data_IF_951449858251
#
_entry.id   IF_951449858251
#
_cell.length_a   1.000
_cell.length_b   1.000
_cell.length_c   1.000
_cell.angle_alpha   90.00
_cell.angle_beta   90.00
_cell.angle_gamma   90.00
#
_symmetry.space_group_name_H-M   'P 1'
#
loop_
_entity.id
_entity.type
_entity.pdbx_description
1 polymer ?
#
# COMPACT_ATOMS: atom_id res chain seq x y z
N UNK A 1 -15.38 7.67 -20.07
CA UNK A 1 -16.31 6.41 -20.12
C UNK A 1 -14.99 5.54 -21.43
N UNK A 2 -15.11 4.63 -20.67
CA UNK A 2 -13.97 3.66 -21.36
C UNK A 2 -14.98 2.44 -22.65
N UNK A 3 -14.64 2.70 -23.49
CA UNK A 3 -15.68 1.16 -23.86
C UNK A 3 -14.52 0.74 -24.44
N UNK A 4 -14.88 -0.97 -24.13
CA UNK A 4 -14.07 -1.96 -24.64
C UNK A 4 -14.48 -3.13 -25.60
N UNK A 5 -14.51 -3.12 -26.72
CA UNK A 5 -15.29 -3.75 -27.77
C UNK A 5 -14.48 -4.71 -28.55
N UNK A 6 -15.20 -5.92 -29.04
CA UNK A 6 -14.75 -6.97 -29.65
C UNK A 6 -14.67 -6.69 -31.16
N UNK A 7 -13.37 -7.29 -31.85
CA UNK A 7 -13.83 -7.20 -33.14
C UNK A 7 -14.57 -7.94 -34.05
N UNK A 8 -14.32 -8.77 -33.44
CA UNK A 8 -15.53 -10.09 -33.42
C UNK A 8 -16.89 -10.19 -33.37
N UNK A 9 -17.72 -10.62 -33.73
CA UNK A 9 -19.15 -10.90 -33.70
C UNK A 9 -19.13 -12.07 -33.07
N UNK A 10 -19.27 -12.25 -31.46
CA UNK A 10 -19.40 -13.14 -30.74
C UNK A 10 -20.34 -14.21 -30.84
N UNK A 11 -21.11 -15.15 -31.37
CA UNK A 11 -22.09 -15.66 -31.19
C UNK A 11 -22.24 -16.25 -30.40
N UNK A 12 -23.85 -15.88 -29.62
CA UNK A 12 -23.98 -16.77 -28.46
C UNK A 12 -23.67 -18.31 -28.28
N UNK A 13 -23.64 -18.99 -27.32
CA UNK A 13 -23.67 -20.44 -27.42
C UNK A 13 -25.01 -20.85 -27.50
N UNK A 14 -25.82 -21.91 -27.65
CA UNK A 14 -27.15 -22.20 -28.33
C UNK A 14 -27.85 -22.16 -26.97
N UNK A 15 -27.35 -23.02 -25.90
CA UNK A 15 -27.86 -22.41 -24.51
C UNK A 15 -28.15 -21.60 -24.52
N UNK A 16 -27.67 -20.07 -23.99
CA UNK A 16 -28.16 -19.17 -24.08
C UNK A 16 -29.26 -18.19 -24.67
N UNK A 17 -29.18 -18.49 -26.33
CA UNK A 17 -30.11 -18.38 -26.83
C UNK A 17 -31.49 -18.74 -26.46
N UNK A 18 -31.76 -20.49 -25.47
CA UNK A 18 -32.89 -20.90 -25.55
C UNK A 18 -33.68 -20.20 -24.26
N UNK A 19 -32.64 -19.31 -23.82
CA UNK A 19 -32.91 -18.75 -22.13
C UNK A 19 -33.42 -17.29 -22.35
N UNK A 20 -33.79 -16.72 -23.87
CA UNK A 20 -33.68 -15.07 -23.51
C UNK A 20 -34.56 -14.69 -24.41
N UNK A 21 -35.15 -13.57 -24.19
CA UNK A 21 -36.69 -12.90 -24.77
C UNK A 21 -36.27 -12.61 -26.49
N UNK A 22 -37.08 -12.79 -27.23
CA UNK A 22 -36.60 -12.44 -28.64
C UNK A 22 -36.78 -11.08 -29.27
N UNK A 23 -35.56 -10.55 -28.93
CA UNK A 23 -35.59 -9.19 -29.93
C UNK A 23 -34.39 -8.94 -29.90
N UNK A 24 -33.83 -9.58 -31.29
CA UNK A 24 -32.57 -9.47 -31.54
C UNK A 24 -31.65 -8.07 -31.54
N UNK A 25 -30.67 -7.55 -30.92
CA UNK A 25 -30.06 -6.22 -31.37
C UNK A 25 -29.54 -6.32 -32.40
N UNK A 26 -29.44 -5.24 -33.34
CA UNK A 26 -29.02 -5.51 -34.46
C UNK A 26 -27.23 -5.58 -34.26
N UNK A 27 -27.05 -6.83 -34.96
CA UNK A 27 -25.31 -6.71 -35.09
C UNK A 27 -24.74 -6.06 -35.11
N UNK A 28 -23.78 -4.90 -34.31
CA UNK A 28 -23.16 -3.91 -35.08
C UNK A 28 -21.53 -4.51 -34.18
N UNK A 29 -20.77 -4.13 -35.49
CA UNK A 29 -19.24 -4.51 -35.26
C UNK A 29 -18.49 -3.13 -34.37
N UNK A 30 -17.54 -4.69 -33.61
CA UNK A 30 -16.91 -3.30 -32.29
C UNK A 30 -16.26 -2.42 -33.35
N UNK A 31 -15.66 -2.33 -34.41
CA UNK A 31 -15.39 -0.91 -35.03
C UNK A 31 -16.17 0.00 -35.35
N UNK A 32 -17.49 -0.28 -35.84
CA UNK A 32 -18.67 0.52 -36.23
C UNK A 32 -18.99 1.48 -34.74
N UNK A 33 -19.09 0.76 -33.72
CA UNK A 33 -19.21 0.97 -32.43
C UNK A 33 -18.21 1.98 -31.38
N UNK A 34 -16.75 1.99 -32.03
CA UNK A 34 -15.70 3.05 -31.95
C UNK A 34 -16.06 3.94 -33.02
N UNK A 35 -15.86 3.97 -33.94
CA UNK A 35 -16.11 4.34 -35.09
C UNK A 35 -17.57 6.10 -34.48
N UNK A 36 -18.33 5.04 -34.48
CA UNK A 36 -19.68 6.50 -33.74
C UNK A 36 -19.28 6.89 -32.48
N UNK A 37 -18.37 6.15 -31.70
CA UNK A 37 -18.47 6.91 -29.86
C UNK A 37 -17.02 8.11 -30.56
N UNK A 38 -16.06 7.90 -31.55
CA UNK A 38 -15.13 8.99 -31.94
C UNK A 38 -15.87 9.96 -32.46
N UNK A 39 -16.59 9.43 -33.59
CA UNK A 39 -17.64 11.07 -34.29
C UNK A 39 -18.33 11.62 -33.10
N UNK A 40 -18.74 11.39 -31.91
CA UNK A 40 -19.35 12.23 -30.89
C UNK A 40 -18.26 12.50 -29.79
N UNK A 41 -17.43 12.48 -30.35
CA UNK A 41 -16.23 12.94 -29.25
C UNK A 41 -15.18 12.89 -29.59
N UNK A 42 -15.07 14.42 -30.40
CA UNK A 42 -13.79 14.88 -31.24
C UNK A 42 -12.52 15.02 -30.26
N UNK A 43 -12.42 14.62 -29.10
CA UNK A 43 -11.10 14.83 -28.01
C UNK A 43 -10.67 12.61 -27.80
N UNK A 44 -11.56 11.79 -28.58
CA UNK A 44 -11.18 10.52 -28.10
C UNK A 44 -10.14 9.98 -28.43
N UNK A 45 -9.37 9.13 -27.49
CA UNK A 45 -8.30 8.52 -27.60
C UNK A 45 -8.60 6.96 -28.34
N UNK A 46 -8.36 6.62 -29.10
CA UNK A 46 -8.39 5.21 -29.52
C UNK A 46 -7.17 4.49 -29.14
N UNK A 47 -7.48 3.22 -29.11
CA UNK A 47 -6.18 2.36 -28.77
C UNK A 47 -6.76 0.89 -29.86
N UNK A 48 -6.26 0.16 -30.74
CA UNK A 48 -6.63 -0.81 -31.43
C UNK A 48 -5.13 -2.39 -30.65
N UNK A 49 -5.28 -3.25 -29.95
CA UNK A 49 -4.88 -4.32 -30.28
C UNK A 49 -5.04 -5.66 -31.22
N UNK A 50 -4.02 -5.72 -32.13
CA UNK A 50 -4.45 -6.76 -33.33
C UNK A 50 -5.87 -6.60 -33.80
N UNK A 51 -6.29 -7.43 -34.12
CA UNK A 51 -8.13 -7.44 -34.85
C UNK A 51 -9.05 -7.84 -33.09
N UNK A 52 -8.79 -8.03 -32.71
CA UNK A 52 -9.23 -8.72 -31.45
C UNK A 52 -10.35 -7.72 -30.18
N UNK A 53 -9.53 -5.89 -30.32
CA UNK A 53 -9.43 -5.79 -29.44
C UNK A 53 -9.19 -4.01 -29.41
N UNK A 54 -10.31 -3.45 -29.40
CA UNK A 54 -10.71 -1.79 -29.29
C UNK A 54 -10.84 -0.88 -28.55
N UNK A 55 -10.17 -0.31 -27.98
CA UNK A 55 -10.40 0.51 -26.77
C UNK A 55 -10.71 1.85 -27.57
N UNK A 56 -11.83 2.80 -26.84
CA UNK A 56 -12.04 4.11 -27.56
C UNK A 56 -11.98 4.73 -26.18
N UNK A 57 -11.73 5.97 -25.83
CA UNK A 57 -11.59 6.65 -24.56
C UNK A 57 -11.78 8.52 -24.56
N UNK A 58 -12.50 9.23 -23.82
CA UNK A 58 -12.93 10.51 -24.10
C UNK A 58 -12.78 11.24 -22.73
N UNK A 59 -12.03 11.85 -22.54
CA UNK A 59 -12.17 13.41 -21.44
C UNK A 59 -13.36 14.69 -21.93
N UNK A 60 -14.02 14.31 -22.83
CA UNK A 60 -15.02 15.74 -23.25
C UNK A 60 -15.72 16.43 -22.09
N UNK A 61 -15.78 15.73 -20.96
CA UNK A 61 -16.58 16.27 -19.83
C UNK A 61 -15.59 15.99 -18.38
N UNK A 62 -14.37 15.47 -18.90
CA UNK A 62 -13.40 15.49 -17.67
C UNK A 62 -12.37 16.10 -18.07
N UNK A 63 -12.10 17.29 -17.45
CA UNK A 63 -10.96 18.40 -17.41
C UNK A 63 -10.23 18.41 -16.18
N UNK A 64 -8.89 18.10 -16.14
CA UNK A 64 -8.18 18.00 -15.00
C UNK A 64 -7.86 19.24 -14.52
N UNK A 65 -7.97 20.62 -15.54
CA UNK A 65 -8.36 21.67 -15.34
C UNK A 65 -9.66 22.80 -14.75
N UNK A 66 -10.35 21.70 -14.43
CA UNK A 66 -11.57 22.25 -14.15
C UNK A 66 -12.04 21.20 -13.45
N UNK A 67 -11.66 21.43 -11.80
CA UNK A 67 -12.31 20.51 -10.88
C UNK A 67 -13.31 21.43 -10.15
N UNK A 68 -14.63 20.66 -10.06
CA UNK A 68 -15.60 20.94 -10.06
C UNK A 68 -15.84 21.53 -8.63
N UNK A 69 -15.31 23.11 -8.59
CA UNK A 69 -15.19 24.07 -7.58
C UNK A 69 -16.26 24.00 -6.31
N UNK A 70 -17.28 23.52 -6.59
CA UNK A 70 -18.43 22.99 -5.94
C UNK A 70 -18.18 21.56 -4.58
N UNK A 71 -16.76 21.18 -5.12
CA UNK A 71 -16.58 20.13 -4.53
C UNK A 71 -15.47 19.81 -3.91
N UNK A 72 -14.59 21.59 -3.58
CA UNK A 72 -13.34 21.69 -3.41
C UNK A 72 -13.49 21.86 -1.62
N UNK A 73 -12.64 21.88 -0.92
CA UNK A 73 -12.85 21.55 0.33
C UNK A 73 -13.48 20.23 1.08
N UNK A 74 -14.73 19.84 0.25
CA UNK A 74 -14.56 18.04 0.43
C UNK A 74 -14.09 17.33 1.24
N UNK A 75 -14.64 15.95 1.72
CA UNK A 75 -14.15 14.75 1.75
C UNK A 75 -13.69 14.09 0.49
N UNK A 76 -12.97 13.73 -0.06
CA UNK A 76 -12.35 12.90 -1.84
C UNK A 76 -13.31 11.71 -1.61
N UNK A 77 -13.44 10.95 -0.16
CA UNK A 77 -13.95 9.62 -0.29
C UNK A 77 -15.39 9.78 -0.77
N UNK A 78 -16.35 10.77 0.19
CA UNK A 78 -17.65 10.87 0.12
C UNK A 78 -18.24 11.37 -0.77
N UNK A 79 -17.42 12.55 -1.91
CA UNK A 79 -17.64 12.80 -2.92
C UNK A 79 -17.34 11.88 -4.27
N UNK A 80 -16.22 11.14 -3.89
CA UNK A 80 -15.84 9.91 -4.93
C UNK A 80 -16.55 8.89 -5.32
N UNK A 81 -17.37 8.48 -3.61
CA UNK A 81 -18.32 7.21 -3.97
C UNK A 81 -20.17 8.21 -4.20
N UNK A 82 -20.12 9.07 -4.27
CA UNK A 82 -21.24 9.93 -4.37
C UNK A 82 -21.64 9.69 -6.43
N UNK A 83 -20.64 10.36 -6.64
CA UNK A 83 -20.36 10.81 -8.27
C UNK A 83 -19.93 9.43 -8.99
N UNK A 84 -19.49 8.02 -8.29
CA UNK A 84 -19.87 6.87 -9.19
C UNK A 84 -21.37 6.20 -8.94
N UNK A 85 -21.97 6.19 -7.81
CA UNK A 85 -23.47 6.12 -7.34
C UNK A 85 -24.40 6.58 -8.34
N UNK A 86 -24.40 7.66 -8.50
CA UNK A 86 -24.87 8.61 -9.32
C UNK A 86 -24.95 8.26 -10.91
N UNK A 87 -23.82 8.02 -11.43
CA UNK A 87 -23.56 7.27 -12.65
C UNK A 87 -23.61 6.12 -12.85
N UNK A 88 -23.06 4.84 -12.00
CA UNK A 88 -23.37 3.54 -12.00
C UNK A 88 -24.36 3.04 -11.81
N UNK A 89 -25.98 2.76 -12.28
CA UNK A 89 -26.77 2.06 -11.30
C UNK A 89 -26.79 0.47 -10.77
N UNK A 90 -26.79 0.38 -9.77
CA UNK A 90 -26.90 -0.85 -8.85
C UNK A 90 -25.33 -1.18 -8.10
N UNK A 91 -24.67 0.06 -8.00
CA UNK A 91 -23.50 -0.32 -7.23
C UNK A 91 -23.55 0.54 -5.83
N UNK A 92 -22.91 0.05 -5.13
CA UNK A 92 -23.53 0.59 -3.36
C UNK A 92 -21.98 1.02 -3.51
N UNK A 93 -21.50 2.11 -2.85
CA UNK A 93 -20.04 1.78 -2.63
C UNK A 93 -20.24 2.97 -0.89
N UNK A 94 -19.69 2.19 0.06
CA UNK A 94 -19.69 2.78 1.24
C UNK A 94 -18.19 3.82 1.51
N UNK A 95 -18.08 5.33 1.57
CA UNK A 95 -17.12 6.25 1.91
C UNK A 95 -16.59 6.47 3.30
N UNK A 96 -15.61 6.07 3.61
CA UNK A 96 -15.15 6.51 4.71
C UNK A 96 -13.84 7.15 4.57
N UNK A 97 -14.25 8.63 5.33
CA UNK A 97 -13.47 9.67 5.68
C UNK A 97 -12.54 9.63 6.80
N UNK A 98 -11.49 8.68 6.78
CA UNK A 98 -10.42 8.62 7.87
C UNK A 98 -9.26 7.93 7.10
N UNK A 99 -8.00 7.82 8.20
CA UNK A 99 -6.59 7.39 7.57
C UNK A 99 -7.23 5.56 8.03
N UNK A 100 -6.35 4.86 7.05
CA UNK A 100 -5.83 3.66 6.99
C UNK A 100 -5.84 3.01 8.81
N UNK A 101 -4.61 3.87 9.31
CA UNK A 101 -4.29 3.37 10.54
C UNK A 101 -5.09 3.77 11.32
N UNK A 102 -6.42 4.69 11.02
CA UNK A 102 -7.59 4.75 12.37
C UNK A 102 -8.42 3.57 12.17
N UNK A 103 -8.44 2.73 11.60
CA UNK A 103 -9.24 1.64 11.69
C UNK A 103 -8.88 0.35 12.13
N UNK A 104 -9.79 -0.77 13.22
CA UNK A 104 -9.28 -1.87 13.42
C UNK A 104 -8.99 -2.70 12.84
N UNK A 105 -8.25 -4.15 13.00
CA UNK A 105 -8.04 -4.85 12.19
C UNK A 105 -9.67 -5.75 11.70
N UNK A 106 -10.32 -6.09 12.80
CA UNK A 106 -11.75 -6.73 12.58
C UNK A 106 -12.14 -5.93 10.61
N UNK A 107 -12.26 -4.61 11.20
CA UNK A 107 -12.78 -3.95 9.80
C UNK A 107 -11.90 -4.32 8.37
N UNK A 108 -10.72 -4.63 8.25
CA UNK A 108 -10.15 -5.22 7.22
C UNK A 108 -10.19 -6.72 7.29
N UNK A 109 -10.88 -7.40 8.01
CA UNK A 109 -11.01 -9.06 8.10
C UNK A 109 -12.33 -9.24 6.93
N UNK A 110 -13.01 -8.59 7.09
CA UNK A 110 -14.62 -8.56 5.90
C UNK A 110 -14.35 -7.95 4.85
N UNK A 111 -13.29 -8.15 4.54
CA UNK A 111 -13.23 -7.31 2.71
C UNK A 111 -12.94 -8.99 2.11
N UNK A 112 -12.85 -8.89 0.98
CA UNK A 112 -12.45 -10.23 0.17
C UNK A 112 -11.08 -10.21 -0.50
N UNK A 113 -10.56 -8.78 -0.92
CA UNK A 113 -9.59 -8.28 -2.18
C UNK A 113 -9.46 -6.80 -1.44
N UNK A 114 -8.27 -6.41 -1.52
CA UNK A 114 -7.88 -5.14 -1.19
C UNK A 114 -7.54 -4.51 -2.16
N UNK A 115 -8.12 -3.76 -2.77
CA UNK A 115 -6.99 -2.78 -3.68
C UNK A 115 -6.73 -1.56 -3.55
N UNK A 116 -5.18 -0.95 -4.05
CA UNK A 116 -4.43 -0.29 -3.26
C UNK A 116 -4.20 0.61 -4.52
N UNK A 117 -4.12 2.63 -4.23
CA UNK A 117 -4.07 2.84 -5.09
C UNK A 117 -3.17 4.57 -4.13
N UNK A 118 -2.15 4.32 -2.79
CA UNK A 118 -1.58 5.01 -2.16
C UNK A 118 -0.65 5.75 -2.38
N UNK A 119 -0.07 6.52 -2.02
CA UNK A 119 0.86 7.87 -2.44
C UNK A 119 2.08 8.07 -1.58
N UNK A 120 1.92 6.96 -0.36
CA UNK A 120 3.60 6.70 0.46
C UNK A 120 3.80 5.32 0.63
N UNK A 121 4.92 5.29 0.70
CA UNK A 121 5.84 4.04 1.17
C UNK A 121 4.97 3.40 2.11
N UNK A 122 4.72 3.95 3.63
CA UNK A 122 4.35 3.69 4.81
C UNK A 122 3.14 3.51 4.86
N UNK A 123 2.38 4.11 3.94
CA UNK A 123 0.89 3.36 4.04
C UNK A 123 1.00 2.19 3.61
N UNK A 124 1.62 1.77 2.24
CA UNK A 124 1.40 0.33 1.88
C UNK A 124 2.92 -0.61 2.57
N UNK A 125 2.91 -0.41 3.56
CA UNK A 125 3.92 -1.19 4.40
C UNK A 125 3.30 -1.38 5.51
N UNK A 126 2.20 -0.43 5.92
CA UNK A 126 1.00 -1.04 6.98
C UNK A 126 0.07 -1.66 6.39
N UNK A 127 -0.74 -1.31 5.49
CA UNK A 127 -1.76 -2.25 4.47
C UNK A 127 -1.38 -3.60 4.73
N UNK A 128 0.08 -4.12 3.85
CA UNK A 128 0.85 -4.90 3.63
C UNK A 128 1.38 -5.83 5.36
N UNK A 129 0.95 -5.05 6.58
CA UNK A 129 1.36 -5.81 7.56
C UNK A 129 0.51 -6.11 7.95
N UNK A 130 -0.86 -5.56 7.43
CA UNK A 130 -2.33 -5.86 8.14
C UNK A 130 -3.12 -7.25 7.17
N UNK A 131 -2.57 -7.02 6.18
CA UNK A 131 -3.34 -8.45 5.57
C UNK A 131 -2.30 -9.64 5.68
N UNK A 132 -0.90 -9.32 5.93
CA UNK A 132 -0.10 -10.46 6.59
C UNK A 132 -0.75 -11.29 7.63
N UNK A 133 -0.95 -10.06 8.33
CA UNK A 133 -1.16 -10.49 9.79
C UNK A 133 -2.52 -11.13 10.25
N UNK A 134 -3.39 -11.33 9.16
CA UNK A 134 -4.02 -12.50 9.19
C UNK A 134 -4.08 -13.68 8.55
N UNK A 135 -2.30 -13.73 7.88
CA UNK A 135 -2.48 -15.09 7.82
C UNK A 135 -2.25 -16.31 8.19
N UNK A 136 -2.77 -17.17 8.41
CA UNK A 136 -2.89 -18.51 9.49
C UNK A 136 -2.25 -19.61 8.77
N UNK A 137 -1.14 -20.53 9.10
CA UNK A 137 -0.41 -21.55 8.31
C UNK A 137 -0.90 -22.70 9.11
N UNK A 138 -0.69 -23.86 8.29
CA UNK A 138 -0.99 -25.31 8.70
C UNK A 138 0.74 -25.89 9.24
N UNK A 139 0.44 -27.44 9.80
CA UNK A 139 1.56 -27.70 10.45
C UNK A 139 2.68 -27.99 9.10
N UNK A 140 2.59 -27.66 7.74
CA UNK A 140 4.04 -27.89 6.79
C UNK A 140 3.86 -26.26 6.87
N UNK A 141 3.62 -25.38 7.49
CA UNK A 141 4.21 -23.65 7.05
C UNK A 141 3.48 -23.06 5.73
N UNK A 142 2.86 -23.66 5.35
CA UNK A 142 1.99 -23.45 4.02
C UNK A 142 0.83 -23.04 4.92
N UNK A 143 0.39 -21.85 4.13
CA UNK A 143 -0.39 -20.56 4.19
C UNK A 143 -2.37 -20.94 4.14
N UNK A 144 -2.91 -20.75 5.13
CA UNK A 144 -4.61 -21.41 5.03
C UNK A 144 -5.20 -20.52 4.19
N UNK A 145 -5.63 -21.09 2.89
CA UNK A 145 -6.36 -20.02 1.74
C UNK A 145 -7.03 -19.36 2.08
N UNK A 146 -7.93 -19.97 3.25
CA UNK A 146 -9.54 -19.13 3.64
C UNK A 146 -8.79 -17.78 4.31
N UNK A 147 -7.45 -17.89 4.88
CA UNK A 147 -7.21 -16.41 5.89
C UNK A 147 -6.24 -15.42 5.05
N UNK A 148 -6.56 -15.93 3.56
CA UNK A 148 -5.53 -15.18 2.41
C UNK A 148 -6.36 -13.48 2.00
N UNK A 149 -5.90 -12.65 2.39
CA UNK A 149 -6.69 -11.76 1.82
C UNK A 149 -5.64 -11.28 0.42
N UNK A 150 -6.33 -11.37 -1.10
CA UNK A 150 -5.35 -11.06 -1.97
C UNK A 150 -5.12 -9.40 -2.18
N UNK A 151 -4.40 -8.48 -2.27
CA UNK A 151 -4.33 -7.16 -2.69
C UNK A 151 -3.36 -7.49 -4.10
N UNK A 152 -3.99 -6.10 -4.65
CA UNK A 152 -3.93 -5.45 -5.88
C UNK A 152 -2.66 -3.95 -5.25
N UNK A 153 -1.87 -3.72 -6.12
CA UNK A 153 -1.48 -2.31 -5.33
C UNK A 153 -0.90 -1.47 -7.42
N UNK A 154 -1.07 -0.43 -7.41
CA UNK A 154 -0.87 0.46 -8.32
C UNK A 154 -0.08 1.35 -7.43
N UNK A 155 0.44 2.04 -8.49
CA UNK A 155 1.45 3.30 -8.62
C UNK A 155 1.71 3.96 -9.64
N UNK A 156 2.01 5.20 -9.41
CA UNK A 156 2.60 6.06 -10.56
C UNK A 156 3.22 7.21 -10.36
N UNK A 157 3.70 7.57 -11.44
CA UNK A 157 5.18 8.91 -11.05
C UNK A 157 5.56 9.18 -12.79
N UNK A 158 5.03 10.42 -12.83
CA UNK A 158 4.77 11.05 -14.61
C UNK A 158 4.53 10.03 -15.29
N UNK A 159 5.38 9.94 -15.90
CA UNK A 159 5.28 8.34 -17.46
C UNK A 159 5.83 7.04 -16.96
N UNK A 160 5.36 6.43 -15.90
CA UNK A 160 5.85 5.72 -15.16
C UNK A 160 5.03 4.97 -14.23
N UNK A 161 4.58 3.72 -13.95
CA UNK A 161 3.62 3.21 -13.27
C UNK A 161 4.44 1.80 -12.73
N UNK A 162 3.40 1.02 -12.16
CA UNK A 162 2.89 -0.40 -11.93
C UNK A 162 2.03 -0.83 -11.44
N UNK A 163 1.49 -1.71 -11.39
CA UNK A 163 0.40 -3.00 -10.71
C UNK A 163 1.25 -3.92 -10.65
N UNK A 164 0.41 -4.63 -9.36
CA UNK A 164 1.41 -5.68 -8.30
C UNK A 164 0.21 -6.49 -8.07
N UNK A 165 0.37 -7.98 -8.17
CA UNK A 165 -0.78 -9.21 -7.55
C UNK A 165 -0.05 -9.31 -6.51
N UNK A 166 -0.51 -9.32 -5.20
CA UNK A 166 0.21 -9.71 -3.92
C UNK A 166 -0.55 -11.30 -3.80
N UNK A 167 -0.27 -11.51 -3.57
CA UNK A 167 -0.94 -12.78 -2.19
C UNK A 167 -0.08 -13.21 -1.11
N UNK A 168 -0.52 -13.04 -0.29
CA UNK A 168 -0.02 -12.80 0.47
C UNK A 168 0.69 -14.06 1.13
N UNK A 169 1.78 -14.95 1.45
CA UNK A 169 2.14 -15.72 1.88
C UNK A 169 2.61 -16.85 0.70
N UNK A 170 2.30 -16.28 -0.67
CA UNK A 170 2.48 -17.03 -1.55
C UNK A 170 3.43 -16.34 -2.61
N UNK A 171 3.24 -15.43 -2.67
CA UNK A 171 3.66 -14.34 -3.88
C UNK A 171 4.56 -13.34 -2.95
N UNK A 172 5.64 -12.48 -3.30
CA UNK A 172 6.35 -11.72 -2.33
C UNK A 172 5.27 -10.82 -2.04
N UNK A 173 5.34 -10.14 -0.69
CA UNK A 173 4.62 -9.09 0.15
C UNK A 173 5.59 -7.78 -0.40
N UNK A 174 4.61 -6.93 -0.13
CA UNK A 174 5.15 -5.34 -0.46
C UNK A 174 6.93 -5.26 -0.06
N UNK A 175 7.02 -5.85 1.27
CA UNK A 175 8.06 -6.18 2.40
C UNK A 175 9.16 -6.82 1.32
N UNK A 176 8.96 -7.87 0.86
CA UNK A 176 10.01 -8.61 0.03
C UNK A 176 10.53 -8.07 -1.11
N UNK A 177 9.85 -7.05 -1.20
CA UNK A 177 10.15 -6.18 -2.77
C UNK A 177 10.42 -4.70 -2.53
N UNK A 178 10.23 -4.38 -1.18
CA UNK A 178 10.72 -2.96 -0.53
C UNK A 178 12.09 -2.12 -1.55
N UNK A 179 12.99 -3.11 -1.67
CA UNK A 179 14.36 -2.40 -2.11
C UNK A 179 14.10 -1.91 -3.78
N UNK A 180 12.96 -2.37 -4.60
CA UNK A 180 12.46 -1.60 -5.65
C UNK A 180 12.04 -0.32 -5.65
N UNK A 181 11.85 -0.09 -4.27
CA UNK A 181 11.65 1.89 -4.25
C UNK A 181 12.87 2.86 -3.98
N UNK A 182 13.03 3.59 -4.73
CA UNK A 182 14.47 4.29 -4.68
C UNK A 182 14.82 4.59 -3.27
N UNK A 183 15.61 5.07 -2.75
CA UNK A 183 15.76 5.58 -1.64
C UNK A 183 15.46 7.12 -1.27
N UNK A 184 14.73 7.58 -0.59
CA UNK A 184 14.19 9.15 -0.47
C UNK A 184 15.89 10.02 -0.21
N UNK A 185 15.47 11.07 -1.27
CA UNK A 185 16.75 11.85 -1.31
C UNK A 185 16.73 12.31 -0.22
N UNK A 186 17.48 12.59 1.02
CA UNK A 186 17.82 13.25 2.19
C UNK A 186 18.72 13.99 1.90
N UNK A 187 19.14 15.58 1.97
CA UNK A 187 20.61 16.23 1.58
C UNK A 187 21.59 16.05 3.31
N UNK A 188 22.35 16.48 2.96
CA UNK A 188 23.23 16.49 4.36
C UNK A 188 23.02 17.85 4.64
N UNK A 189 23.10 17.95 6.15
CA UNK A 189 22.91 19.13 6.58
C UNK A 189 24.40 19.98 6.77
N UNK A 190 25.01 19.61 6.03
CA UNK A 190 26.82 20.26 6.17
C UNK A 190 26.66 21.03 4.48
N UNK A 191 25.72 20.14 3.88
CA UNK A 191 25.82 20.19 2.48
C UNK A 191 24.54 21.81 2.79
N UNK A 192 23.44 21.46 3.47
CA UNK A 192 22.42 23.08 3.08
C UNK A 192 23.14 23.50 4.14
N UNK A 193 24.06 23.52 5.05
CA UNK A 193 24.22 24.90 5.75
C UNK A 193 25.44 25.14 5.15
N UNK A 194 26.47 24.99 4.71
CA UNK A 194 27.56 25.55 4.70
C UNK A 194 28.40 25.40 3.16
N UNK A 195 27.88 24.69 2.37
CA UNK A 195 28.01 24.43 0.38
C UNK A 195 26.85 23.97 0.16
N UNK A 196 26.24 24.30 -0.30
CA UNK A 196 25.02 24.70 -1.26
C UNK A 196 25.50 24.49 -2.44
N UNK A 197 25.08 23.69 -3.40
CA UNK A 197 25.71 23.27 -4.80
C UNK A 197 24.47 23.34 -5.88
N UNK A 198 22.99 23.40 -5.61
CA UNK A 198 21.97 23.68 -6.81
C UNK A 198 21.35 24.41 -6.01
N UNK A 199 19.86 24.39 -6.71
CA UNK A 199 19.24 25.52 -6.40
C UNK A 199 17.96 25.09 -5.50
N UNK A 200 17.95 23.56 -5.08
CA UNK A 200 16.93 22.74 -4.13
C UNK A 200 17.53 22.89 -2.96
N UNK A 201 19.14 22.40 -2.71
CA UNK A 201 20.04 22.73 -1.27
C UNK A 201 19.54 24.60 -0.95
N UNK A 202 19.67 25.12 -1.58
CA UNK A 202 19.46 26.66 -1.36
C UNK A 202 17.84 26.97 -0.81
N UNK A 203 16.76 25.92 -1.17
CA UNK A 203 15.40 25.99 -0.65
C UNK A 203 15.33 25.38 0.17
N UNK A 204 15.65 24.08 0.21
CA UNK A 204 15.74 23.21 1.80
C UNK A 204 16.51 23.62 2.58
N UNK A 205 17.17 24.61 2.57
CA UNK A 205 18.09 25.33 3.65
C UNK A 205 17.19 26.43 4.20
N UNK A 206 16.15 27.31 3.83
CA UNK A 206 15.23 28.26 3.74
C UNK A 206 14.38 27.54 4.31
N UNK A 207 14.00 26.54 4.51
CA UNK A 207 12.80 25.50 4.62
C UNK A 207 13.18 24.77 5.85
N UNK A 208 14.01 23.64 6.02
CA UNK A 208 14.43 23.52 7.26
C UNK A 208 15.64 24.20 8.47
N UNK A 209 16.15 25.00 7.80
CA UNK A 209 17.10 25.33 8.62
C UNK A 209 16.49 26.92 9.28
N UNK A 210 16.55 27.79 8.11
CA UNK A 210 15.85 29.47 8.28
C UNK A 210 14.74 29.61 9.37
N UNK A 211 13.73 28.63 8.35
CA UNK A 211 11.97 28.90 9.06
C UNK A 211 12.08 28.88 10.17
N UNK A 212 12.75 27.69 11.15
CA UNK A 212 12.62 27.33 12.76
C UNK A 212 13.19 28.18 13.24
N UNK A 213 14.61 28.63 12.82
CA UNK A 213 15.41 29.98 13.39
C UNK A 213 14.69 31.48 13.75
N UNK A 214 13.67 31.77 12.06
CA UNK A 214 13.36 33.14 12.57
C UNK A 214 11.82 33.10 13.02
N UNK A 215 11.22 31.87 12.66
CA UNK A 215 9.69 31.98 13.08
C UNK A 215 9.48 31.32 14.78
N UNK A 216 10.27 30.88 15.34
CA UNK A 216 10.72 30.70 16.71
C UNK A 216 9.65 29.67 16.90
N UNK A 217 9.61 28.31 16.10
CA UNK A 217 8.63 27.47 16.38
C UNK A 217 7.05 27.16 15.97
N UNK A 218 6.94 28.13 15.11
CA UNK A 218 5.85 28.08 14.13
C UNK A 218 5.70 26.99 13.73
N UNK A 219 4.62 26.02 13.86
CA UNK A 219 4.51 25.09 12.38
C UNK A 219 4.85 25.59 10.83
N UNK A 220 5.60 25.55 10.08
CA UNK A 220 5.75 25.87 8.50
C UNK A 220 4.05 25.05 7.64
N UNK A 221 3.65 25.83 6.96
CA UNK A 221 2.47 24.86 6.53
C UNK A 221 2.74 24.83 4.66
N UNK A 222 2.99 24.32 4.03
CA UNK A 222 3.02 23.90 2.69
C UNK A 222 2.30 24.53 1.76
N UNK A 223 0.68 24.31 2.33
CA UNK A 223 -0.56 25.26 1.64
C UNK A 223 -1.07 26.21 1.93
N UNK A 224 0.06 27.11 2.62
CA UNK A 224 0.02 28.47 3.28
C UNK A 224 0.46 29.21 2.33
N UNK A 225 0.18 30.48 1.49
CA UNK A 225 0.91 30.94 0.53
C UNK A 225 1.62 31.48 0.94
N UNK A 226 1.44 32.50 1.80
CA UNK A 226 2.64 33.42 2.56
C UNK A 226 3.51 32.66 3.42
N UNK A 227 3.97 31.30 3.89
CA UNK A 227 4.45 30.35 3.98
C UNK A 227 5.69 29.88 3.26
N UNK A 228 4.98 29.65 1.82
CA UNK A 228 5.72 29.35 1.05
C UNK A 228 6.40 30.42 -0.28
N UNK A 229 5.71 32.03 -0.09
CA UNK A 229 6.40 32.68 -0.61
C UNK A 229 7.80 32.99 0.09
N UNK A 230 7.56 33.02 1.03
CA UNK A 230 8.64 33.27 2.53
C UNK A 230 9.82 32.62 2.09
N UNK A 231 9.74 31.42 1.90
CA UNK A 231 10.46 30.33 1.94
C UNK A 231 11.55 30.46 0.27
N UNK A 232 10.41 30.65 -0.70
CA UNK A 232 11.32 30.90 -2.20
C UNK A 232 12.11 32.27 -2.04
N UNK A 233 11.38 33.52 -1.21
CA UNK A 233 11.93 34.72 -1.23
C UNK A 233 13.61 34.54 -0.15
N UNK A 234 13.62 33.93 0.85
CA UNK A 234 15.47 33.31 1.26
C UNK A 234 15.84 32.52 0.52
N UNK A 235 15.33 31.81 0.10
CA UNK A 235 16.15 30.92 -0.93
C UNK A 235 16.86 31.22 -2.22
N UNK A 236 15.94 32.84 -2.57
CA UNK A 236 16.91 33.41 -3.29
C UNK A 236 18.05 33.90 -3.03
N UNK A 237 17.42 34.91 -1.61
CA UNK A 237 18.83 35.46 -1.16
C UNK A 237 20.05 34.44 -0.91
N UNK A 238 19.85 32.75 -0.94
CA UNK A 238 20.94 32.61 -0.46
C UNK A 238 21.25 32.02 -1.96
N UNK A 239 20.60 32.03 -2.90
CA UNK A 239 20.97 31.51 -3.94
C UNK A 239 21.96 32.47 -4.99
N UNK A 240 21.62 33.67 -4.53
CA UNK A 240 22.76 34.83 -4.72
C UNK A 240 23.75 34.95 -4.09
N UNK A 241 23.91 34.78 -2.91
CA UNK A 241 24.71 34.83 -2.19
C UNK A 241 26.23 33.43 -2.40
N UNK A 242 25.80 32.18 -2.87
CA UNK A 242 26.50 31.59 -3.31
C UNK A 242 26.41 31.26 -5.01
N UNK A 243 25.71 32.34 -5.67
CA UNK A 243 26.10 32.17 -7.20
C UNK A 243 25.32 31.34 -8.31
N UNK A 244 23.90 30.47 -7.35
CA UNK A 244 23.79 29.33 -7.91
C UNK A 244 22.34 29.84 -8.47
N UNK A 245 22.13 29.70 -10.04
CA UNK A 245 20.80 30.33 -10.62
C UNK A 245 19.96 29.36 -10.34
N UNK A 246 18.79 29.42 -10.74
CA UNK A 246 17.26 28.21 -10.94
C UNK A 246 16.24 27.94 -10.04
N UNK A 247 16.65 29.14 -8.97
CA UNK A 247 15.22 29.21 -7.71
C UNK A 247 13.97 29.91 -8.47
N UNK A 248 12.93 29.08 -8.51
CA UNK A 248 11.69 29.39 -9.16
C UNK A 248 10.61 29.06 -8.04
N UNK A 249 9.27 29.79 -7.82
CA UNK A 249 8.67 29.67 -6.98
C UNK A 249 8.04 28.03 -7.38
N UNK A 250 8.01 27.78 -8.47
CA UNK A 250 7.59 26.41 -9.20
C UNK A 250 8.27 25.43 -8.46
N UNK A 251 9.60 25.61 -8.53
CA UNK A 251 10.79 24.55 -8.36
C UNK A 251 10.50 24.63 -6.41
N UNK A 252 10.79 25.65 -5.79
CA UNK A 252 10.50 25.57 -4.43
C UNK A 252 9.14 24.93 -4.10
N UNK A 253 7.71 24.98 -4.39
CA UNK A 253 6.88 24.48 -4.33
C UNK A 253 7.23 22.71 -4.80
N UNK A 254 8.07 22.39 -5.82
CA UNK A 254 8.32 21.00 -6.23
C UNK A 254 8.96 20.28 -5.00
N UNK A 255 10.27 21.30 -4.37
CA UNK A 255 11.22 20.48 -3.60
C UNK A 255 10.14 20.65 -1.94
N UNK A 256 9.85 21.35 -1.68
CA UNK A 256 9.18 21.32 -0.42
C UNK A 256 7.94 20.69 -0.23
N UNK A 257 7.02 20.48 -1.06
CA UNK A 257 6.38 19.49 -1.25
C UNK A 257 6.55 17.77 -1.60
N UNK A 258 7.27 18.26 -2.44
CA UNK A 258 8.34 16.76 -2.96
C UNK A 258 7.13 16.14 -3.92
N UNK A 259 6.96 17.12 -4.93
CA UNK A 259 5.90 17.02 -5.72
C UNK A 259 6.36 15.91 -6.58
N UNK A 260 5.73 14.49 -6.89
CA UNK A 260 5.62 13.96 -7.84
C UNK A 260 4.74 14.08 -9.09
N UNK A 261 5.07 14.20 -10.19
CA UNK A 261 4.00 14.94 -11.65
C UNK A 261 3.42 13.81 -11.80
N UNK A 262 2.04 13.80 -12.05
CA UNK A 262 1.18 12.64 -12.01
C UNK A 262 0.58 13.21 -13.36
N UNK A 263 -0.03 12.60 -14.07
CA UNK A 263 -0.39 12.36 -15.42
C UNK A 263 -2.03 11.26 -15.50
N UNK A 264 -2.95 11.92 -15.92
CA UNK A 264 -4.31 10.71 -15.95
C UNK A 264 -4.19 9.78 -17.07
N UNK A 265 -3.48 9.77 -17.91
CA UNK A 265 -2.90 8.92 -18.60
C UNK A 265 -2.16 7.94 -18.41
N UNK A 266 -1.35 7.99 -17.60
CA UNK A 266 -0.57 6.69 -16.71
C UNK A 266 -1.64 6.02 -15.06
N UNK A 267 -2.17 7.18 -14.83
CA UNK A 267 -3.17 6.76 -13.94
C UNK A 267 -4.21 5.62 -14.69
N UNK A 268 -4.69 6.08 -15.51
CA UNK A 268 -5.92 5.21 -16.40
C UNK A 268 -5.65 3.83 -16.72
N UNK A 269 -4.01 3.78 -17.02
CA UNK A 269 -3.35 2.44 -17.44
C UNK A 269 -3.27 1.92 -16.50
N UNK A 270 -2.61 2.43 -15.27
CA UNK A 270 -2.53 1.38 -13.82
C UNK A 270 -3.71 0.94 -13.53
N UNK A 271 -4.43 2.02 -13.29
CA UNK A 271 -5.76 1.65 -12.45
C UNK A 271 -6.70 0.96 -13.25
N UNK A 272 -6.71 0.92 -14.85
CA UNK A 272 -7.22 -0.42 -15.33
C UNK A 272 -6.51 -1.91 -15.41
N UNK A 273 -5.21 -1.67 -15.31
CA UNK A 273 -4.59 -3.21 -14.86
C UNK A 273 -4.71 -3.83 -13.41
N UNK A 274 -4.81 -2.80 -12.50
CA UNK A 274 -5.73 -2.90 -11.24
C UNK A 274 -6.65 -3.55 -11.28
N UNK A 275 -7.48 -2.88 -11.92
CA UNK A 275 -9.18 -3.76 -12.06
C UNK A 275 -9.08 -4.84 -12.62
N UNK A 276 -8.45 -4.84 -13.25
CA UNK A 276 -8.68 -6.43 -14.40
C UNK A 276 -8.37 -7.51 -13.63
N UNK A 277 -6.85 -6.96 -12.75
CA UNK A 277 -6.53 -8.04 -11.97
C UNK A 277 -7.43 -8.31 -10.67
N UNK A 278 -8.21 -7.64 -9.95
CA UNK A 278 -9.22 -7.93 -9.56
C UNK A 278 -10.12 -8.33 -9.81
N UNK A 279 -10.64 -7.88 -10.77
CA UNK A 279 -11.95 -9.07 -11.90
C UNK A 279 -11.32 -10.40 -11.63
N UNK A 280 -10.41 -10.33 -12.46
CA UNK A 280 -9.75 -11.92 -12.51
C UNK A 280 -9.52 -12.81 -11.42
N UNK A 281 -8.75 -11.91 -9.74
CA UNK A 281 -9.45 -12.97 -9.03
C UNK A 281 -10.61 -13.29 -8.69
N UNK A 282 -11.20 -12.20 -8.08
CA UNK A 282 -12.59 -12.49 -8.14
C UNK A 282 -13.56 -13.18 -8.73
N UNK A 283 -13.55 -13.43 -10.20
CA UNK A 283 -14.35 -14.16 -10.87
C UNK A 283 -13.73 -15.80 -11.28
N UNK A 284 -12.46 -15.62 -11.14
CA UNK A 284 -11.62 -17.25 -11.24
C UNK A 284 -11.60 -16.93 -12.88
N UNK A 285 -12.09 -15.72 -13.94
CA UNK A 285 -12.00 -15.89 -15.15
C UNK A 285 -10.67 -16.08 -16.45
N UNK A 286 -9.66 -15.94 -15.61
CA UNK A 286 -8.48 -15.91 -15.83
C UNK A 286 -6.93 -16.50 -15.00
N UNK A 287 -5.90 -16.41 -15.27
CA UNK A 287 -4.84 -16.30 -14.86
C UNK A 287 -4.27 -15.16 -14.37
N UNK A 288 -3.82 -14.53 -13.05
CA UNK A 288 -3.61 -13.15 -12.57
C UNK A 288 -2.09 -13.20 -13.21
N UNK A 289 -2.13 -12.08 -13.18
CA UNK A 289 -0.30 -11.74 -13.39
C UNK A 289 0.23 -12.06 -12.75
N UNK A 290 1.97 -12.17 -12.74
CA UNK A 290 2.91 -13.11 -12.04
C UNK A 290 2.64 -12.96 -11.09
N UNK A 291 3.01 -11.24 -10.77
CA UNK A 291 2.93 -10.47 -9.36
C UNK A 291 3.39 -9.11 -9.83
N UNK A 292 4.10 -8.59 -11.13
CA UNK A 292 4.28 -7.28 -11.30
C UNK A 292 4.42 -6.83 -12.43
N UNK A 293 3.96 -5.90 -13.11
CA UNK A 293 3.85 -5.15 -14.41
C UNK A 293 4.53 -4.19 -13.77
N UNK A 294 5.87 -3.66 -14.60
CA UNK A 294 5.39 -2.03 -14.81
C UNK A 294 5.51 -1.11 -16.42
N UNK A 295 5.01 -0.03 -16.40
CA UNK A 295 4.32 0.67 -17.54
C UNK A 295 5.55 1.81 -17.15
N UNK A 296 6.36 2.16 -18.96
CA UNK A 296 6.79 3.44 -18.93
C UNK A 296 6.41 3.75 -20.42
N UNK A 297 6.22 5.22 -20.11
CA UNK A 297 5.57 6.06 -21.21
C UNK A 297 6.49 6.99 -21.69
N UNK A 298 7.86 7.43 -21.73
CA UNK A 298 8.63 8.10 -21.57
C UNK A 298 9.39 8.16 -22.99
N UNK A 299 9.42 6.89 -23.32
CA UNK A 299 9.91 6.49 -24.99
C UNK A 299 8.75 5.37 -25.44
N UNK A 300 8.03 5.79 -26.18
CA UNK A 300 6.78 4.93 -26.65
C UNK A 300 6.00 4.09 -25.86
N UNK A 301 5.52 2.82 -25.62
CA UNK A 301 4.58 2.11 -24.66
C UNK A 301 5.19 0.87 -24.26
N UNK A 302 5.91 0.97 -23.43
CA UNK A 302 6.60 -0.08 -23.11
C UNK A 302 5.85 -0.83 -21.62
N UNK A 303 5.67 -1.88 -21.66
CA UNK A 303 5.42 -2.80 -20.41
C UNK A 303 6.00 -4.35 -20.70
N UNK A 304 6.36 -4.45 -18.99
CA UNK A 304 6.82 -5.74 -18.98
C UNK A 304 6.67 -6.49 -18.13
N UNK A 305 6.33 -7.25 -17.80
CA UNK A 305 5.53 -8.13 -16.62
C UNK A 305 7.02 -9.22 -15.85
N UNK A 306 7.44 -9.22 -14.48
CA UNK A 306 8.36 -9.54 -13.92
C UNK A 306 7.51 -10.08 -12.97
N UNK A 307 8.44 -11.56 -12.50
CA UNK A 307 8.11 -12.38 -12.05
C UNK A 307 8.72 -12.67 -10.48
N UNK A 308 8.62 -11.66 -9.41
CA UNK A 308 9.64 -11.82 -8.67
C UNK A 308 9.53 -12.75 -6.97
N UNK A 309 10.50 -13.64 -6.56
CA UNK A 309 9.88 -14.43 -5.67
C UNK A 309 9.88 -14.04 -4.42
N UNK A 310 8.70 -14.97 -3.35
CA UNK A 310 9.01 -14.63 -2.22
C UNK A 310 10.16 -15.06 -1.64
N UNK A 311 10.36 -14.28 -0.51
CA UNK A 311 11.54 -14.47 0.63
C UNK A 311 10.84 -15.25 1.53
N UNK A 312 11.50 -15.91 1.56
CA UNK A 312 11.32 -17.07 2.49
C UNK A 312 11.73 -17.01 3.73
N UNK A 313 12.65 -16.24 4.57
CA UNK A 313 13.07 -15.29 5.71
C UNK A 313 12.13 -14.36 6.08
N UNK A 314 11.30 -13.86 5.11
CA UNK A 314 10.01 -12.60 5.32
C UNK A 314 9.49 -12.28 6.41
N UNK A 315 9.65 -11.86 7.65
CA UNK A 315 9.03 -11.79 8.62
C UNK A 315 7.88 -11.08 8.65
N UNK A 316 7.29 -10.45 7.96
CA UNK A 316 5.90 -10.23 7.58
C UNK A 316 4.73 -10.96 7.05
N UNK A 317 5.23 -11.88 5.99
CA UNK A 317 4.91 -12.75 5.25
C UNK A 317 5.15 -14.32 5.03
N UNK A 318 6.39 -14.66 5.98
CA UNK A 318 6.36 -16.00 6.23
C UNK A 318 5.53 -16.66 7.89
N UNK A 319 5.55 -17.67 8.18
CA UNK A 319 4.53 -18.40 8.96
C UNK A 319 5.26 -17.97 10.81
N UNK A 320 6.55 -16.92 10.70
CA UNK A 320 6.47 -15.93 11.99
C UNK A 320 7.64 -16.59 12.89
N UNK A 321 8.38 -16.26 13.43
CA UNK A 321 9.45 -16.94 14.38
C UNK A 321 8.97 -17.69 15.51
N UNK A 322 9.81 -18.88 15.81
CA UNK A 322 9.50 -19.79 16.03
C UNK A 322 10.12 -19.59 17.52
N UNK A 323 9.10 -18.82 18.97
CA UNK A 323 9.83 -18.70 20.08
C UNK A 323 9.35 -19.75 21.16
N UNK A 324 10.70 -20.48 21.17
CA UNK A 324 10.58 -21.74 22.60
C UNK A 324 10.69 -21.06 23.97
N UNK A 325 9.46 -21.31 25.17
CA UNK A 325 9.84 -20.67 26.31
C UNK A 325 9.16 -21.63 27.78
N UNK A 326 9.66 -21.46 28.88
CA UNK A 326 9.27 -21.79 29.58
C UNK A 326 7.54 -21.31 30.33
N UNK A 327 6.50 -22.20 30.35
CA UNK A 327 5.43 -21.85 31.21
C UNK A 327 5.91 -20.37 32.29
N UNK A 328 6.35 -20.73 33.06
CA UNK A 328 7.45 -19.71 33.85
C UNK A 328 7.53 -18.25 33.22
N UNK A 329 8.09 -18.23 32.41
CA UNK A 329 8.26 -16.57 31.86
C UNK A 329 7.79 -16.10 31.71
N UNK A 330 7.76 -14.59 32.42
CA UNK A 330 6.72 -13.63 32.65
C UNK A 330 6.77 -12.79 31.30
N UNK A 331 5.33 -11.74 31.00
CA UNK A 331 5.68 -11.26 29.97
C UNK A 331 6.33 -9.83 29.85
N UNK A 332 7.19 -9.60 30.70
CA UNK A 332 8.43 -9.00 31.37
C UNK A 332 9.47 -9.17 30.09
N UNK A 333 10.03 -10.44 30.51
CA UNK A 333 11.28 -11.33 30.15
C UNK A 333 10.95 -11.88 28.93
N UNK A 334 9.64 -11.83 28.09
CA UNK A 334 9.76 -12.49 27.22
C UNK A 334 9.10 -10.74 26.16
N UNK A 335 9.41 -9.87 26.52
CA UNK A 335 9.45 -8.57 25.63
C UNK A 335 10.75 -8.15 25.62
N UNK A 336 11.74 -8.34 26.82
CA UNK A 336 13.05 -8.25 26.78
C UNK A 336 14.08 -9.14 25.71
N UNK A 337 13.49 -10.51 26.20
CA UNK A 337 13.76 -11.29 24.79
C UNK A 337 14.03 -10.72 23.45
N UNK A 338 12.53 -9.91 22.80
CA UNK A 338 12.37 -9.38 21.43
C UNK A 338 13.20 -8.25 21.33
N UNK A 339 13.39 -8.27 22.47
CA UNK A 339 14.45 -6.45 22.06
C UNK A 339 16.02 -7.36 21.89
N UNK A 340 16.27 -8.23 22.35
CA UNK A 340 18.03 -8.67 22.28
C UNK A 340 17.74 -9.90 21.28
N UNK A 341 16.73 -9.97 20.78
CA UNK A 341 16.46 -11.08 19.25
C UNK A 341 17.32 -10.72 18.30
N UNK A 342 18.51 -11.73 17.64
CA UNK A 342 19.23 -10.95 16.39
C UNK A 342 18.16 -11.00 15.53
N UNK A 343 17.12 -11.66 14.68
CA UNK A 343 16.38 -10.98 13.85
C UNK A 343 15.17 -10.27 14.32
N UNK A 344 14.99 -9.84 15.56
CA UNK A 344 13.91 -8.98 15.49
C UNK A 344 13.97 -7.14 16.12
N UNK A 345 15.20 -7.36 17.27
CA UNK A 345 15.83 -6.50 17.48
C UNK A 345 14.46 -5.00 18.04
N UNK A 346 13.55 -5.76 18.70
CA UNK A 346 12.11 -4.87 18.34
C UNK A 346 12.32 -4.13 19.78
N UNK A 347 12.06 -3.19 19.75
CA UNK A 347 12.48 -2.06 20.97
C UNK A 347 10.99 -1.67 21.19
N UNK A 348 10.60 -0.78 22.49
CA UNK A 348 9.15 -0.75 22.66
C UNK A 348 7.71 -1.29 22.23
N UNK A 349 8.04 -2.65 22.38
CA UNK A 349 6.94 -3.76 22.06
C UNK A 349 5.94 -3.92 22.80
N UNK A 350 4.92 -3.76 21.87
CA UNK A 350 3.08 -3.94 22.44
C UNK A 350 2.66 -5.51 22.00
N UNK A 351 2.25 -6.13 23.02
CA UNK A 351 2.08 -7.51 22.07
C UNK A 351 0.42 -7.95 22.86
N UNK A 352 0.02 -8.72 21.28
CA UNK A 352 -1.75 -9.10 21.24
C UNK A 352 -1.43 -10.38 21.38
N UNK A 353 -2.52 -10.70 21.29
CA UNK A 353 -3.18 -12.21 21.52
C UNK A 353 -4.63 -12.48 21.35
N UNK A 354 -4.88 -13.24 20.11
CA UNK A 354 -6.13 -12.67 19.36
C UNK A 354 -6.47 -11.41 19.40
N UNK A 355 -7.48 -11.37 20.45
CA UNK A 355 -8.70 -9.87 20.33
C UNK A 355 -7.93 -8.72 22.23
N UNK A 356 -6.90 -10.05 22.42
CA UNK A 356 -6.78 -9.36 24.10
C UNK A 356 -5.64 -8.61 23.46
N UNK A 357 -4.96 -7.67 24.20
CA UNK A 357 -4.27 -6.80 23.81
C UNK A 357 -3.23 -7.28 25.75
N UNK A 358 -2.48 -8.13 25.17
CA UNK A 358 -1.39 -8.34 26.72
C UNK A 358 -0.69 -7.20 27.35
N UNK A 359 -0.37 -6.31 26.19
CA UNK A 359 0.58 -4.92 27.14
C UNK A 359 0.78 -4.24 25.70
N UNK A 360 0.30 -2.89 25.80
CA UNK A 360 0.53 -1.98 24.99
C UNK A 360 1.17 -0.67 25.71
N UNK A 361 2.42 -0.54 24.77
CA UNK A 361 3.30 0.66 25.08
C UNK A 361 2.68 2.02 24.87
N UNK A 362 2.01 2.10 23.95
CA UNK A 362 1.02 3.54 23.86
C UNK A 362 -0.42 3.23 23.75
N UNK A 363 -1.19 3.79 23.98
CA UNK A 363 -0.86 5.23 24.64
C UNK A 363 -0.90 5.82 25.92
N UNK A 364 -0.01 6.13 27.04
CA UNK A 364 -0.20 6.40 28.20
C UNK A 364 -1.38 5.36 29.03
N UNK A 365 -2.80 6.01 28.54
CA UNK A 365 -3.49 5.12 29.61
C UNK A 365 -3.46 3.77 29.14
N UNK A 366 -3.59 3.18 28.33
CA UNK A 366 -3.58 1.52 28.01
C UNK A 366 -2.28 1.11 28.22
N UNK A 367 -0.85 1.66 28.20
CA UNK A 367 -0.13 1.13 29.06
C UNK A 367 -0.02 0.76 30.81
N UNK A 368 -0.77 2.24 31.34
CA UNK A 368 -0.94 2.16 32.88
C UNK A 368 -1.98 1.05 32.60
N UNK A 369 -3.21 0.61 31.92
CA UNK A 369 -3.96 -0.39 32.30
C UNK A 369 -3.22 -1.50 31.87
N UNK A 370 -2.29 -2.08 31.07
CA UNK A 370 -1.50 -3.10 31.04
C UNK A 370 -0.87 -3.24 31.67
N UNK A 371 0.22 -2.49 32.63
CA UNK A 371 1.34 -2.54 33.75
C UNK A 371 1.41 -3.80 34.23
N UNK A 372 0.15 -3.93 35.25
CA UNK A 372 0.09 -5.10 35.71
C UNK A 372 0.14 -6.71 35.09
N UNK A 373 0.20 -6.75 33.85
CA UNK A 373 0.38 -8.15 33.08
C UNK A 373 1.86 -8.14 33.00
N UNK A 374 2.70 -7.62 32.90
CA UNK A 374 4.05 -7.48 32.71
C UNK A 374 4.55 -8.60 33.99
N UNK A 375 4.38 -8.76 34.96
CA UNK A 375 5.31 -9.46 35.81
C UNK A 375 4.17 -10.70 35.99
N UNK A 376 2.89 -11.63 35.16
CA UNK A 376 2.65 -12.75 35.24
C UNK A 376 2.94 -12.88 34.14
N UNK A 377 2.85 -14.75 34.21
CA UNK A 377 3.42 -15.20 33.19
C UNK A 377 2.85 -15.28 32.32
N UNK A 378 3.17 -15.26 30.72
CA UNK A 378 3.05 -15.27 29.17
C UNK A 378 1.76 -16.43 29.24
N UNK A 379 2.37 -18.13 30.04
CA UNK A 379 1.79 -18.25 29.94
C UNK A 379 0.41 -18.52 30.25
N UNK A 380 -0.19 -17.94 31.31
CA UNK A 380 -1.44 -17.39 31.92
C UNK A 380 -2.44 -16.56 31.19
N UNK A 381 -1.66 -14.99 30.77
CA UNK A 381 -2.07 -14.29 29.20
C UNK A 381 -2.73 -15.01 28.68
N UNK A 382 -1.86 -16.43 28.17
CA UNK A 382 -2.42 -16.76 26.76
C UNK A 382 -3.68 -17.33 27.13
N UNK A 383 -4.03 -17.55 28.29
CA UNK A 383 -5.39 -18.89 28.38
C UNK A 383 -4.67 -20.32 28.59
N UNK A 384 -3.40 -20.29 28.93
CA UNK A 384 -2.65 -21.86 29.22
C UNK A 384 -2.93 -22.44 28.12
N UNK A 385 -2.68 -21.73 26.87
CA UNK A 385 -2.59 -23.08 25.66
C UNK A 385 -0.97 -23.06 25.50
N UNK A 386 -1.04 -24.39 25.16
CA UNK A 386 0.44 -24.90 24.46
C UNK A 386 1.51 -24.39 23.51
N UNK A 387 0.97 -24.26 22.40
CA UNK A 387 0.95 -23.35 21.17
C UNK A 387 0.22 -22.76 20.62
N UNK A 388 0.33 -21.11 20.34
CA UNK A 388 -0.38 -20.18 19.42
C UNK A 388 0.62 -18.84 19.01
N UNK A 389 -0.23 -18.22 18.39
CA UNK A 389 0.60 -16.77 17.60
C UNK A 389 0.22 -15.34 18.25
N UNK A 390 1.45 -14.87 18.81
CA UNK A 390 1.31 -13.53 19.51
C UNK A 390 1.68 -12.47 18.15
N UNK A 391 0.70 -11.22 18.41
CA UNK A 391 1.25 -10.59 17.20
C UNK A 391 2.06 -9.52 18.13
N UNK A 392 3.07 -9.05 17.05
CA UNK A 392 3.92 -7.95 18.24
C UNK A 392 3.82 -6.59 17.39
N UNK A 393 3.85 -5.56 17.79
CA UNK A 393 3.69 -4.13 17.75
C UNK A 393 5.27 -3.36 18.13
N UNK A 394 6.09 -2.80 17.44
CA UNK A 394 7.54 -2.60 18.04
C UNK A 394 8.13 -1.78 17.07
N UNK A 395 8.93 -1.02 17.72
CA UNK A 395 10.15 0.18 16.49
C UNK A 395 11.13 -0.78 16.22
N UNK A 396 11.79 -1.55 15.13
CA UNK A 396 12.68 -2.64 14.94
C UNK A 396 13.66 -1.41 14.51
N UNK A 397 14.75 -1.66 14.27
CA UNK A 397 15.86 -0.90 13.37
C UNK A 397 16.14 -1.61 11.88
N UNK A 398 16.16 -1.10 11.33
CA UNK A 398 16.08 -1.92 10.00
C UNK A 398 17.07 -0.50 9.06
N UNK A 399 17.98 -1.35 8.56
CA UNK A 399 19.23 -0.38 8.04
C UNK A 399 19.01 1.41 8.59
N UNK A 400 19.51 1.45 10.10
CA UNK A 400 20.12 2.67 10.82
C UNK A 400 18.38 3.49 10.84
N UNK A 401 17.10 3.10 10.49
CA UNK A 401 16.40 4.11 10.33
C UNK A 401 14.72 3.34 11.32
N UNK A 402 14.74 4.18 12.69
CA UNK A 402 13.67 3.31 13.48
C UNK A 402 12.52 3.19 12.57
N UNK A 403 11.58 2.05 12.86
CA UNK A 403 10.56 1.80 11.72
C UNK A 403 9.63 1.16 12.90
N UNK A 404 7.91 1.33 12.80
CA UNK A 404 7.12 0.49 13.04
C UNK A 404 7.22 -0.80 12.25
N UNK A 405 7.49 -2.21 12.78
CA UNK A 405 6.94 -3.31 12.72
C UNK A 405 6.20 -4.13 13.61
N UNK A 406 5.00 -4.54 12.91
CA UNK A 406 4.08 -5.66 13.15
C UNK A 406 4.92 -7.16 12.64
N UNK A 407 5.09 -7.84 13.69
CA UNK A 407 5.97 -9.51 13.61
C UNK A 407 4.72 -9.93 13.97
N UNK A 408 4.24 -10.99 13.42
CA UNK A 408 3.92 -12.16 13.98
C UNK A 408 5.24 -13.25 14.41
N UNK A 409 4.99 -14.03 15.53
CA UNK A 409 5.72 -14.75 16.37
C UNK A 409 4.92 -16.07 17.14
N UNK A 410 5.66 -16.95 16.50
CA UNK A 410 4.62 -18.62 17.11
C UNK A 410 5.46 -18.97 18.40
N UNK A 411 4.49 -18.94 19.15
CA UNK A 411 5.02 -19.16 20.51
C UNK A 411 4.87 -20.76 20.81
N UNK A 412 5.64 -21.33 21.73
CA UNK A 412 5.50 -22.84 22.12
C UNK A 412 6.13 -22.61 23.85
N UNK A 413 5.41 -23.22 24.48
CA UNK A 413 5.47 -23.84 25.83
C UNK A 413 5.79 -24.94 25.99
N UNK A 414 7.26 -25.00 26.74
CA UNK A 414 8.01 -26.73 27.08
C UNK A 414 7.63 -26.75 28.66
N UNK A 415 6.69 -27.86 28.65
CA UNK A 415 6.35 -28.54 30.27
C UNK A 415 4.57 -28.77 30.52
N UNK A 416 4.11 -28.05 29.87
CA UNK A 416 2.42 -29.04 29.84
C UNK A 416 2.24 -29.97 29.61
N UNK A 417 3.20 -31.12 29.36
CA UNK A 417 2.60 -32.17 28.94
C UNK A 417 4.04 -33.36 29.71
N UNK A 418 3.31 -33.68 31.16
CA UNK A 418 3.87 -34.82 32.02
C UNK A 418 3.77 -36.31 30.56
N UNK A 419 4.33 -36.11 29.81
CA UNK A 419 4.33 -37.24 28.98
C UNK A 419 5.68 -37.40 28.60
N UNK A 420 6.47 -38.66 28.69
CA UNK A 420 7.83 -38.61 28.46
C UNK A 420 7.73 -39.22 27.19
N UNK A 421 8.62 -38.27 26.53
CA UNK A 421 9.52 -39.40 25.35
C UNK A 421 9.55 -40.71 25.56
N UNK A 422 8.88 -42.02 25.16
CA UNK A 422 9.09 -42.72 25.35
C UNK A 422 9.44 -43.81 24.15
N UNK A 423 10.24 -43.81 23.67
CA UNK A 423 10.68 -44.52 21.83
C UNK A 423 10.11 -44.03 21.03
N UNK A 424 11.15 -43.73 19.88
CA UNK A 424 11.55 -44.69 18.99
C UNK A 424 13.46 -44.65 18.95
N UNK A 425 13.73 -45.47 19.55
CA UNK A 425 15.13 -46.35 18.78
C UNK A 425 14.59 -47.09 17.76
N UNK A 426 14.66 -46.68 16.42
CA UNK A 426 15.42 -47.24 15.58
C UNK A 426 15.95 -46.53 14.15
N UNK A 427 17.26 -47.11 14.55
CA UNK A 427 18.07 -48.03 14.34
C UNK A 427 19.06 -48.33 13.02
N UNK A 428 20.32 -48.62 12.82
CA UNK A 428 21.57 -48.77 12.55
C UNK A 428 21.38 -48.06 11.01
#
# INVERSE_FOLDING_TARGET
MLGIFSGAIVSLPEELVAAGSRTPSPKTTGAALVNKFVEKNPSAVTVQVGDYVQLAYTHHKESPLRPRLEDVGKPKAEVAAKRVMERVSGVEIVPHFSRIEDKELDFYNDFNIIALGLDSIEARRYINGVACGFLEYDEDDTPRRETIKPMVDGGTEGFKGHARVIVPGVTPCFECTIWLFPPQVKFPLCTLAETPRNAAHCIEYAHLIKWPEVHGGKSFDPDEPEHMKWVYDEAIKRAELFGIPGVTYSLTQGVVKNIIPAIASTNAIISAACALETLKIVSGCSKTLANYLTYNGGEGLHTKVTEFVRDQDCLVCGPGILIELDTSITLQKFIDMLEEHPKLLLSKASVKHGKDSLYMQAPPVLEEMHRPNLSKPLYDLMGRVQKDTVHVFGTALKNEEKQSSLTKLRVVFKGADGVTDMDTAIGA
#
